data_IF_683855038139
#
_entry.id   IF_683855038139
#
_cell.length_a   1.000
_cell.length_b   1.000
_cell.length_c   1.000
_cell.angle_alpha   90.00
_cell.angle_beta   90.00
_cell.angle_gamma   90.00
#
_symmetry.space_group_name_H-M   'P 1'
#
loop_
_entity.id
_entity.type
_entity.pdbx_description
1 polymer ?
#
# COMPACT_ATOMS: atom_id res chain seq x y z
N UNK A 1 -16.81 1.80 -20.81
CA UNK A 1 -15.97 0.81 -20.59
C UNK A 1 -15.08 0.89 -19.09
N UNK A 2 -15.32 0.09 -17.87
CA UNK A 2 -14.43 0.41 -16.78
C UNK A 2 -13.58 0.32 -17.10
N UNK A 3 -12.37 1.08 -17.37
CA UNK A 3 -10.95 0.53 -17.33
C UNK A 3 -10.48 0.69 -15.94
N UNK A 4 -9.48 -0.66 -16.02
CA UNK A 4 -8.66 -0.92 -14.32
C UNK A 4 -7.74 0.44 -14.62
N UNK A 5 -8.03 1.57 -13.61
CA UNK A 5 -6.84 2.30 -13.44
C UNK A 5 -5.34 2.18 -13.04
N UNK A 6 -5.43 1.35 -12.21
CA UNK A 6 -4.06 0.61 -11.70
C UNK A 6 -3.18 0.16 -12.58
N UNK A 7 -3.63 0.01 -14.38
CA UNK A 7 -3.21 -0.99 -15.55
C UNK A 7 -1.93 -1.59 -14.83
N UNK A 8 -3.04 -2.80 -14.25
CA UNK A 8 -2.65 -4.48 -13.12
C UNK A 8 -1.47 -3.91 -12.77
N UNK A 9 -1.09 -2.94 -11.52
CA UNK A 9 -0.36 -2.96 -10.18
C UNK A 9 -0.79 -3.14 -8.82
N UNK A 10 -1.91 -2.95 -9.01
CA UNK A 10 -3.05 -3.54 -7.88
C UNK A 10 -3.03 -5.40 -8.44
N UNK A 11 -3.28 -5.65 -6.64
CA UNK A 11 -3.53 -7.46 -7.34
C UNK A 11 -5.43 -7.82 -7.29
N UNK A 12 -6.31 -6.49 -7.42
CA UNK A 12 -7.26 -6.67 -8.21
C UNK A 12 -7.29 -5.17 -9.47
N UNK A 13 -8.26 -5.55 -10.30
CA UNK A 13 -8.85 -4.12 -11.13
C UNK A 13 -9.25 -2.88 -10.28
N UNK A 14 -8.90 -1.62 -10.50
CA UNK A 14 -9.34 -0.74 -9.80
C UNK A 14 -10.48 0.07 -11.02
N UNK A 15 -11.77 -0.27 -11.18
CA UNK A 15 -12.32 0.64 -11.76
C UNK A 15 -13.21 1.88 -11.74
N UNK A 16 -12.93 2.53 -12.34
CA UNK A 16 -14.14 4.08 -12.31
C UNK A 16 -15.16 4.16 -12.94
N UNK A 17 -16.09 4.34 -12.05
CA UNK A 17 -17.49 4.38 -12.61
C UNK A 17 -17.74 5.66 -12.78
N UNK A 18 -18.43 6.52 -13.67
CA UNK A 18 -18.80 7.88 -13.39
C UNK A 18 -19.84 8.10 -14.07
N UNK A 19 -22.10 7.42 -13.34
CA UNK A 19 -22.86 7.90 -13.26
C UNK A 19 -23.93 9.15 -13.43
N UNK A 20 -22.94 10.20 -13.23
CA UNK A 20 -23.29 11.27 -12.46
C UNK A 20 -23.43 12.53 -13.68
N UNK A 21 -22.27 12.19 -14.45
CA UNK A 21 -21.41 13.15 -15.97
C UNK A 21 -21.07 12.42 -16.58
N UNK A 22 -20.28 13.81 -17.33
CA UNK A 22 -19.39 13.26 -18.76
C UNK A 22 -18.27 13.52 -18.29
N UNK A 23 -17.81 13.92 -17.12
CA UNK A 23 -16.39 14.11 -16.23
C UNK A 23 -15.25 12.58 -16.55
N UNK A 24 -14.66 12.62 -17.04
CA UNK A 24 -13.58 11.93 -16.98
C UNK A 24 -12.52 11.79 -16.14
N UNK A 25 -11.78 11.08 -15.61
CA UNK A 25 -10.26 11.36 -14.54
C UNK A 25 -9.28 11.88 -15.03
N UNK A 26 -8.78 12.95 -14.55
CA UNK A 26 -7.58 13.32 -15.31
C UNK A 26 -6.64 12.41 -15.58
N UNK A 27 -5.44 12.53 -16.47
CA UNK A 27 -4.57 11.56 -17.04
C UNK A 27 -3.12 11.67 -15.89
N UNK A 28 -2.87 10.90 -14.92
CA UNK A 28 -2.06 10.93 -14.10
C UNK A 28 -1.12 9.12 -14.18
N UNK A 29 -0.06 9.15 -13.85
CA UNK A 29 0.46 7.48 -13.49
C UNK A 29 -0.01 7.02 -12.41
N UNK A 30 -0.38 6.20 -12.13
CA UNK A 30 -0.92 5.54 -11.25
C UNK A 30 0.45 4.39 -10.70
N UNK A 31 0.58 4.19 -9.20
CA UNK A 31 1.80 3.79 -8.00
C UNK A 31 1.07 3.62 -6.93
N UNK A 32 1.13 2.28 -6.61
CA UNK A 32 1.23 1.70 -5.18
C UNK A 32 2.50 1.80 -4.45
N UNK A 33 3.33 2.43 -5.04
CA UNK A 33 4.26 2.92 -4.01
C UNK A 33 4.49 4.22 -3.91
N UNK A 34 5.60 4.65 -2.52
CA UNK A 34 5.52 6.53 -2.28
C UNK A 34 6.46 6.29 -2.93
N UNK A 35 7.22 7.44 -3.75
CA UNK A 35 8.13 7.89 -4.36
C UNK A 35 8.95 9.04 -3.27
N UNK A 36 10.00 8.87 -2.80
CA UNK A 36 10.67 9.74 -1.73
C UNK A 36 12.09 10.82 -2.82
N UNK A 37 11.83 11.74 -2.81
CA UNK A 37 12.16 12.67 -3.23
C UNK A 37 13.81 12.93 -2.81
N UNK A 38 14.21 12.17 -2.56
CA UNK A 38 15.74 12.10 -1.88
C UNK A 38 16.46 10.55 -1.63
N UNK A 39 17.66 10.66 -2.28
CA UNK A 39 17.99 9.24 -2.67
C UNK A 39 19.02 8.40 -1.46
N UNK A 40 18.43 8.86 -0.58
CA UNK A 40 18.58 7.88 0.27
C UNK A 40 17.65 7.89 1.57
N UNK A 41 16.73 6.42 1.73
CA UNK A 41 16.21 6.12 3.34
C UNK A 41 17.34 5.12 3.76
N UNK A 42 17.58 5.72 4.87
CA UNK A 42 17.97 4.99 6.21
C UNK A 42 17.13 4.22 6.76
N UNK A 43 16.69 2.73 6.42
CA UNK A 43 15.74 1.93 6.92
C UNK A 43 16.98 1.26 8.29
N UNK A 44 16.88 1.94 9.27
CA UNK A 44 17.31 0.96 10.60
C UNK A 44 16.44 -0.23 11.07
N UNK A 45 16.63 -1.19 10.98
CA UNK A 45 16.12 -2.55 11.36
C UNK A 45 16.27 -2.92 13.23
N UNK A 46 15.27 -3.23 13.58
CA UNK A 46 15.08 -3.75 15.35
C UNK A 46 15.43 -5.40 15.00
N UNK A 47 16.40 -5.87 15.42
CA UNK A 47 16.47 -7.17 15.73
C UNK A 47 15.67 -7.50 16.58
N UNK A 48 14.60 -8.40 15.48
CA UNK A 48 13.44 -8.44 16.35
C UNK A 48 13.90 -9.97 16.61
N UNK A 49 13.56 -10.55 17.84
CA UNK A 49 14.06 -11.93 18.28
C UNK A 49 12.72 -12.72 18.06
N UNK A 50 12.76 -14.04 17.38
CA UNK A 50 11.17 -14.93 18.26
C UNK A 50 10.21 -14.11 16.91
N UNK A 51 10.10 -13.68 15.87
CA UNK A 51 9.59 -12.81 15.15
C UNK A 51 7.82 -12.26 15.96
N UNK A 52 8.77 -11.54 16.91
CA UNK A 52 7.68 -10.90 18.12
C UNK A 52 8.22 -9.21 17.69
N UNK A 53 7.69 -8.54 16.80
CA UNK A 53 8.08 -6.87 16.91
C UNK A 53 7.06 -6.42 17.91
N UNK A 54 7.24 -5.68 18.57
CA UNK A 54 6.64 -4.91 19.54
C UNK A 54 5.56 -3.96 18.50
N UNK A 55 4.11 -4.51 18.27
CA UNK A 55 3.00 -3.84 17.88
C UNK A 55 2.61 -2.78 18.57
N UNK A 56 3.43 -1.29 18.03
CA UNK A 56 2.78 -0.35 19.33
C UNK A 56 2.52 1.05 18.65
N UNK A 57 0.84 1.44 18.88
CA UNK A 57 0.79 2.80 18.30
C UNK A 57 1.50 3.41 19.58
N UNK A 58 2.27 4.24 19.24
CA UNK A 58 3.02 5.14 20.40
C UNK A 58 2.26 6.51 19.19
N UNK A 59 2.86 7.90 20.39
CA UNK A 59 2.11 8.77 20.01
C UNK A 59 3.32 9.27 18.90
N UNK A 60 4.16 8.27 18.41
CA UNK A 60 5.14 9.14 17.17
C UNK A 60 4.62 8.29 15.82
N UNK A 61 3.57 7.03 16.11
CA UNK A 61 3.20 6.28 14.92
C UNK A 61 3.44 5.18 14.76
N UNK A 62 3.03 4.02 13.59
CA UNK A 62 2.80 2.76 14.06
C UNK A 62 3.74 1.77 13.32
N UNK A 63 4.66 0.90 13.92
CA UNK A 63 5.93 0.35 13.62
C UNK A 63 5.29 -1.31 13.38
N UNK A 64 5.88 -1.18 11.60
CA UNK A 64 5.82 -2.58 11.49
C UNK A 64 7.27 -3.23 10.92
N UNK A 65 7.52 -4.64 10.54
CA UNK A 65 8.29 -5.11 10.15
C UNK A 65 8.77 -4.58 8.58
N UNK A 66 10.12 -4.22 8.84
CA UNK A 66 10.33 -3.78 7.71
C UNK A 66 11.26 -4.90 7.12
N UNK A 67 12.02 -4.87 5.48
CA UNK A 67 13.00 -5.96 4.97
C UNK A 67 13.85 -6.15 5.88
N UNK A 68 14.84 -5.38 6.56
CA UNK A 68 15.71 -5.95 7.26
C UNK A 68 15.07 -7.15 8.45
N UNK A 69 13.67 -7.08 8.61
CA UNK A 69 13.28 -7.69 9.74
C UNK A 69 13.31 -9.94 9.10
N UNK A 70 13.48 -10.46 9.94
CA UNK A 70 13.94 -11.47 9.32
C UNK A 70 12.61 -12.69 9.36
N UNK A 71 11.52 -11.71 9.34
CA UNK A 71 10.36 -12.57 9.69
C UNK A 71 10.17 -12.60 8.70
N UNK A 72 9.12 -14.18 8.51
CA UNK A 72 8.00 -14.94 7.58
C UNK A 72 7.33 -13.14 7.17
N UNK A 73 7.23 -13.04 5.41
CA UNK A 73 6.14 -12.06 4.81
C UNK A 73 4.66 -12.34 4.65
N UNK A 74 4.43 -13.61 5.51
CA UNK A 74 2.82 -14.07 5.71
C UNK A 74 2.42 -14.03 6.95
N UNK A 75 3.25 -13.10 8.01
CA UNK A 75 2.75 -12.71 9.33
C UNK A 75 2.03 -11.82 9.23
N UNK A 76 1.17 -11.97 10.45
CA UNK A 76 0.22 -10.74 10.65
C UNK A 76 0.65 -8.91 10.59
N UNK A 77 2.15 -9.23 11.48
CA UNK A 77 3.11 -8.23 11.05
C UNK A 77 3.48 -7.61 10.29
N UNK A 78 3.54 -8.21 9.11
CA UNK A 78 3.94 -7.75 7.63
C UNK A 78 2.66 -7.37 7.21
N UNK A 79 1.29 -7.74 7.66
CA UNK A 79 0.37 -7.99 6.67
C UNK A 79 -0.12 -6.26 5.69
N UNK A 80 -0.02 -5.12 6.74
CA UNK A 80 0.28 -3.55 5.82
C UNK A 80 0.63 -3.14 4.90
N UNK A 81 2.34 -3.51 4.99
CA UNK A 81 3.40 -3.00 4.42
C UNK A 81 3.56 -4.63 3.48
N UNK A 82 3.42 -5.18 2.95
CA UNK A 82 3.43 -6.38 2.32
C UNK A 82 2.42 -6.76 1.39
N UNK A 83 1.47 -6.67 1.44
CA UNK A 83 0.14 -7.46 0.78
C UNK A 83 -0.89 -6.39 -0.10
N UNK A 84 -0.42 -4.77 -0.06
CA UNK A 84 -1.38 -4.45 -1.41
C UNK A 84 -2.50 -4.09 -0.58
N UNK A 85 -3.52 -3.70 -1.75
CA UNK A 85 -5.10 -4.06 -1.51
C UNK A 85 -5.43 -5.24 -1.58
N UNK A 86 -5.92 -5.92 -0.47
CA UNK A 86 -6.80 -6.76 0.02
C UNK A 86 -8.38 -7.00 -0.14
N UNK A 87 -8.62 -5.56 -1.27
CA UNK A 87 -10.07 -5.65 -1.61
C UNK A 87 -10.24 -5.38 -2.68
N UNK A 88 -11.71 -5.72 -3.46
CA UNK A 88 -11.95 -5.28 -4.62
C UNK A 88 -12.69 -3.93 -4.35
N UNK A 89 -11.85 -2.71 -4.34
CA UNK A 89 -12.36 -1.39 -4.52
C UNK A 89 -12.50 -0.94 -5.93
N UNK A 90 -13.90 0.22 -6.03
CA UNK A 90 -14.13 1.10 -7.24
C UNK A 90 -14.09 2.38 -7.02
N UNK A 91 -13.83 3.54 -7.82
CA UNK A 91 -13.70 4.77 -7.54
C UNK A 91 -15.27 5.29 -8.19
N UNK A 92 -16.11 5.98 -7.59
CA UNK A 92 -16.87 6.68 -7.88
C UNK A 92 -17.35 8.24 -7.71
N UNK A 93 -18.17 8.40 -8.88
CA UNK A 93 -18.17 9.57 -8.71
C UNK A 93 -19.91 10.22 -7.87
N UNK A 94 -19.95 10.87 -7.18
CA UNK A 94 -20.69 11.48 -6.57
C UNK A 94 -21.07 13.14 -6.28
#
# INVERSE_FOLDING_TARGET
MTEDISCGVEPFDLPVVNDVDDTFLDPFVYSNEVRFLVDRIEETGIECKDCVCPQGYNECGFVECGPACPCPTDRVECRRTQQGLSWRLEVVYS
#
